data_IF_178057813211
#
_entry.id   IF_178057813211
#
_cell.length_a   1.000
_cell.length_b   1.000
_cell.length_c   1.000
_cell.angle_alpha   90.00
_cell.angle_beta   90.00
_cell.angle_gamma   90.00
#
_symmetry.space_group_name_H-M   'P 1'
#
loop_
_entity.id
_entity.type
_entity.pdbx_description
1 polymer ?
#
# COMPACT_ATOMS: atom_id res chain seq x y z
N UNK A 1 -2.41 20.09 15.71
CA UNK A 1 -0.85 19.60 16.07
C UNK A 1 -0.13 18.60 14.73
N UNK A 2 1.01 18.93 13.84
CA UNK A 2 1.30 17.94 13.22
C UNK A 2 2.27 16.45 13.98
N UNK A 3 1.64 15.78 13.67
CA UNK A 3 2.01 14.28 14.18
C UNK A 3 3.30 13.70 13.96
N UNK A 4 4.78 14.00 14.46
CA UNK A 4 5.65 13.23 14.43
C UNK A 4 6.12 11.66 14.72
N UNK A 5 6.80 10.64 14.25
CA UNK A 5 6.85 9.74 14.57
C UNK A 5 8.16 9.18 14.31
N UNK A 6 8.73 8.42 15.03
CA UNK A 6 9.92 8.14 14.80
C UNK A 6 10.35 6.59 13.89
N UNK A 7 11.85 6.51 13.00
CA UNK A 7 12.07 5.41 12.24
C UNK A 7 12.86 5.10 13.15
N UNK A 8 12.92 3.35 12.56
CA UNK A 8 14.77 2.83 13.24
C UNK A 8 15.11 1.81 11.67
N UNK A 9 16.20 1.95 11.24
CA UNK A 9 16.41 1.15 10.57
C UNK A 9 18.19 0.78 11.12
N UNK A 10 18.37 -0.44 11.16
CA UNK A 10 19.52 -0.83 11.16
C UNK A 10 20.70 -1.03 10.36
N UNK A 11 22.06 0.02 10.19
CA UNK A 11 22.82 0.13 9.14
C UNK A 11 23.75 -1.14 9.44
N UNK A 12 24.20 -1.67 8.23
CA UNK A 12 25.13 -2.61 8.12
C UNK A 12 25.78 -1.65 7.02
N UNK A 13 27.21 -1.68 7.30
CA UNK A 13 28.44 -1.49 6.38
C UNK A 13 28.58 -1.88 5.48
N UNK A 14 27.86 -3.29 4.99
CA UNK A 14 28.27 -3.65 3.66
C UNK A 14 27.23 -3.16 2.84
N UNK A 15 27.34 -2.36 2.20
CA UNK A 15 26.20 -1.85 0.59
C UNK A 15 25.56 -0.35 1.23
N UNK A 16 25.95 0.39 1.84
CA UNK A 16 25.53 1.30 2.15
C UNK A 16 24.30 2.47 1.00
N UNK A 17 25.33 2.25 -0.51
CA UNK A 17 24.42 2.67 -1.45
C UNK A 17 22.97 1.99 -1.39
N UNK A 18 22.71 0.76 -1.39
CA UNK A 18 21.74 -0.14 -0.76
C UNK A 18 20.50 0.36 0.21
N UNK A 19 21.80 0.68 1.38
CA UNK A 19 20.40 0.49 2.35
C UNK A 19 20.03 1.93 2.26
N UNK A 20 20.60 3.41 1.71
CA UNK A 20 19.93 4.37 1.78
C UNK A 20 18.27 4.45 0.13
N UNK A 21 19.05 3.49 -0.69
CA UNK A 21 17.64 3.29 -1.41
C UNK A 21 16.41 2.88 -1.02
N UNK A 22 17.30 1.54 0.03
CA UNK A 22 15.67 0.66 0.99
C UNK A 22 14.75 1.68 1.70
N UNK A 23 15.80 2.42 2.42
CA UNK A 23 15.03 3.71 3.15
C UNK A 23 14.14 4.31 2.24
N UNK A 24 14.82 5.11 1.28
CA UNK A 24 14.18 5.94 0.44
C UNK A 24 12.67 5.49 -0.14
N UNK A 25 12.79 3.90 -0.25
CA UNK A 25 11.66 2.87 -1.00
C UNK A 25 10.44 2.82 -0.01
N UNK A 26 10.88 2.40 1.45
CA UNK A 26 10.28 2.62 2.83
C UNK A 26 9.41 3.15 2.54
N UNK A 27 10.32 4.96 3.09
CA UNK A 27 9.66 6.18 3.42
C UNK A 27 8.73 6.42 1.97
N UNK A 28 8.71 6.12 1.09
CA UNK A 28 7.64 6.70 -0.44
C UNK A 28 6.73 5.35 0.26
N UNK A 29 7.05 4.22 0.56
CA UNK A 29 5.32 3.22 0.76
C UNK A 29 4.85 3.85 1.80
N UNK A 30 5.20 4.47 2.98
CA UNK A 30 4.72 4.96 4.43
C UNK A 30 4.00 5.84 3.47
N UNK A 31 4.42 6.95 2.55
CA UNK A 31 3.30 8.34 1.78
C UNK A 31 2.58 7.60 0.99
N UNK A 32 2.64 6.17 0.28
CA UNK A 32 1.02 5.86 -0.49
C UNK A 32 0.92 5.11 0.49
N UNK A 33 0.59 4.44 1.72
CA UNK A 33 0.27 3.99 3.13
C UNK A 33 -0.90 5.60 3.14
N UNK A 34 -0.21 6.48 3.75
CA UNK A 34 -0.67 7.72 4.03
C UNK A 34 -1.80 8.11 2.85
N UNK A 35 -1.83 8.47 1.75
CA UNK A 35 -2.71 8.76 0.86
C UNK A 35 -4.02 7.49 0.67
N UNK A 36 -2.91 6.40 1.11
CA UNK A 36 -4.27 5.34 1.32
C UNK A 36 -5.64 5.45 2.04
N UNK A 37 -4.99 5.75 3.40
CA UNK A 37 -5.85 5.98 4.45
C UNK A 37 -6.47 7.38 3.97
N UNK A 38 -6.27 8.41 3.44
CA UNK A 38 -6.91 9.19 3.90
C UNK A 38 -7.85 9.77 2.35
N UNK A 39 -7.62 8.66 1.35
CA UNK A 39 -9.29 8.52 0.94
C UNK A 39 -10.36 8.13 1.04
N UNK A 40 -10.33 7.52 2.02
CA UNK A 40 -11.08 7.64 2.90
C UNK A 40 -12.34 8.17 3.04
N UNK A 41 -11.20 9.72 3.86
CA UNK A 41 -12.31 10.86 3.92
C UNK A 41 -12.23 11.69 2.61
N UNK A 42 -11.17 12.07 1.97
CA UNK A 42 -11.57 13.00 0.92
C UNK A 42 -10.17 12.11 -0.36
N UNK A 43 -10.37 11.60 -1.61
CA UNK A 43 -9.37 10.99 -2.34
C UNK A 43 -8.72 12.45 -3.05
N UNK A 44 -9.05 13.59 -3.05
CA UNK A 44 -8.08 14.67 -3.02
C UNK A 44 -6.76 15.02 -2.26
N UNK A 45 -7.43 14.16 -1.01
CA UNK A 45 -5.75 14.73 0.43
C UNK A 45 -4.80 13.87 -0.32
N UNK A 46 -3.69 14.61 -0.34
CA UNK A 46 -2.31 13.95 -0.33
C UNK A 46 -1.67 14.05 0.45
N UNK A 47 -0.38 13.29 1.20
CA UNK A 47 0.50 13.70 1.96
C UNK A 47 1.77 13.81 1.44
N UNK A 48 3.02 14.10 2.04
CA UNK A 48 4.15 13.71 2.42
C UNK A 48 4.45 13.55 3.69
N UNK A 49 5.56 12.27 3.68
CA UNK A 49 6.51 11.75 4.77
C UNK A 49 8.04 13.16 4.28
N UNK A 50 8.15 13.59 5.67
CA UNK A 50 9.29 14.44 5.85
C UNK A 50 10.83 14.27 7.18
N UNK A 51 11.76 14.07 6.61
CA UNK A 51 12.20 13.66 7.63
C UNK A 51 12.79 14.98 8.47
N UNK A 52 12.74 14.93 9.75
CA UNK A 52 13.05 16.25 10.45
C UNK A 52 14.22 16.25 11.30
N UNK A 53 14.92 14.98 11.12
CA UNK A 53 16.48 14.73 11.73
C UNK A 53 16.58 13.15 11.72
N UNK A 54 18.04 13.06 11.58
CA UNK A 54 19.04 11.90 11.26
C UNK A 54 19.79 12.18 12.67
N UNK A 55 19.93 10.47 13.34
CA UNK A 55 20.73 10.53 14.29
C UNK A 55 22.15 9.12 13.94
N UNK A 56 22.93 9.47 14.52
CA UNK A 56 24.24 8.88 13.89
C UNK A 56 24.51 7.27 14.66
N UNK A 57 24.71 6.11 13.85
CA UNK A 57 24.87 4.83 14.02
C UNK A 57 23.55 4.11 14.32
N UNK A 58 23.53 3.37 13.23
CA UNK A 58 21.69 3.09 12.55
C UNK A 58 21.43 3.91 12.31
N UNK A 59 20.19 4.11 11.28
CA UNK A 59 19.27 5.22 11.06
C UNK A 59 18.44 5.11 11.67
N UNK A 60 18.35 6.22 12.75
CA UNK A 60 16.98 6.67 13.41
C UNK A 60 16.97 8.15 13.07
N UNK A 61 15.76 8.43 12.30
CA UNK A 61 14.96 8.70 11.84
C UNK A 61 13.32 9.96 12.12
N UNK A 62 13.50 10.88 13.20
CA UNK A 62 12.47 11.50 13.27
C UNK A 62 11.59 12.00 11.81
N UNK A 63 10.31 11.36 12.04
CA UNK A 63 9.86 11.65 10.62
C UNK A 63 8.35 12.74 10.98
N UNK A 64 7.70 13.14 9.61
CA UNK A 64 6.24 13.92 10.33
C UNK A 64 5.93 13.70 8.66
N UNK A 65 4.21 13.60 8.84
CA UNK A 65 3.25 13.63 7.65
C UNK A 65 2.75 14.91 7.34
N UNK A 66 2.86 15.73 6.43
CA UNK A 66 2.30 16.96 5.96
C UNK A 66 1.68 16.81 5.07
N UNK A 67 0.05 17.25 5.00
CA UNK A 67 -0.95 17.23 4.17
C UNK A 67 -0.41 18.14 3.18
N UNK A 68 -0.36 17.81 2.01
CA UNK A 68 0.24 18.59 0.60
C UNK A 68 -1.04 19.12 0.07
N UNK A 69 -2.35 18.43 -0.40
CA UNK A 69 -3.40 18.66 -0.99
C UNK A 69 -4.36 18.42 0.00
N UNK A 70 -5.26 19.43 0.33
CA UNK A 70 -6.40 19.68 1.76
C UNK A 70 -7.27 21.00 0.79
N UNK A 71 -8.63 20.52 0.40
CA UNK A 71 -9.86 21.49 0.87
C UNK A 71 -10.23 21.37 2.34
N UNK A 72 -9.58 22.48 2.74
CA UNK A 72 -9.94 22.53 4.44
C UNK A 72 -11.18 23.39 4.06
N UNK A 73 -11.66 23.95 3.10
CA UNK A 73 -12.82 24.49 3.32
C UNK A 73 -14.43 23.96 3.30
N UNK A 74 -14.24 22.72 2.54
CA UNK A 74 -14.90 21.64 1.94
C UNK A 74 -15.11 20.63 3.69
N UNK A 75 -13.91 20.30 4.57
CA UNK A 75 -14.22 19.79 5.43
C UNK A 75 -14.52 21.15 6.66
N UNK A 76 -14.22 22.16 7.00
CA UNK A 76 -14.22 22.92 7.32
C UNK A 76 -15.87 23.14 8.08
N UNK A 77 -17.09 22.85 7.10
CA UNK A 77 -18.50 22.77 7.69
C UNK A 77 -18.78 21.75 8.70
N UNK A 78 -17.68 20.98 8.54
CA UNK A 78 -18.08 20.09 9.50
C UNK A 78 -17.30 19.14 10.57
N UNK A 79 -15.78 20.19 10.77
CA UNK A 79 -14.73 19.91 11.68
C UNK A 79 -14.36 20.93 11.57
N UNK A 80 -14.00 21.11 12.85
CA UNK A 80 -13.33 22.85 13.39
C UNK A 80 -11.55 22.91 13.06
N UNK A 81 -11.13 22.46 12.96
CA UNK A 81 -9.72 21.87 12.53
C UNK A 81 -9.49 21.04 11.81
N UNK A 82 -9.48 20.89 10.21
CA UNK A 82 -9.30 20.01 9.20
C UNK A 82 -8.21 18.95 9.27
N UNK A 83 -6.92 19.73 9.53
CA UNK A 83 -5.88 19.30 8.94
C UNK A 83 -5.26 18.57 10.53
N UNK A 84 -6.15 19.19 11.52
CA UNK A 84 -5.61 18.71 12.66
C UNK A 84 -6.06 16.95 13.06
N UNK A 85 -7.57 17.17 12.57
CA UNK A 85 -7.96 15.72 12.71
C UNK A 85 -7.81 15.00 11.32
N UNK A 86 -7.32 15.19 10.29
CA UNK A 86 -6.99 14.07 9.48
C UNK A 86 -5.44 13.68 10.18
N UNK A 87 -4.76 14.69 10.91
CA UNK A 87 -2.99 14.34 11.31
C UNK A 87 -3.57 13.10 12.61
N UNK A 88 -4.44 12.96 13.22
CA UNK A 88 -5.00 12.20 14.44
C UNK A 88 -5.41 11.24 13.57
N UNK A 89 -6.62 11.40 12.74
CA UNK A 89 -6.82 10.27 12.04
C UNK A 89 -5.42 9.22 11.28
N UNK A 90 -4.70 9.94 10.84
CA UNK A 90 -3.53 8.73 10.12
C UNK A 90 -2.69 8.26 10.86
N UNK A 91 -2.47 8.88 12.44
CA UNK A 91 -1.41 8.39 13.28
C UNK A 91 -2.65 7.20 14.10
N UNK A 92 -3.07 7.28 14.15
CA UNK A 92 -4.63 6.29 15.01
C UNK A 92 -4.62 5.08 13.85
N UNK A 93 -4.69 5.10 12.54
CA UNK A 93 -5.12 4.31 11.32
C UNK A 93 -3.59 3.83 11.03
N UNK A 94 -2.45 4.30 11.12
CA UNK A 94 -1.19 4.15 11.04
C UNK A 94 -1.21 2.67 12.16
N UNK A 95 -1.49 3.38 13.45
CA UNK A 95 -1.11 2.64 14.51
C UNK A 95 -1.87 1.24 14.73
N UNK A 96 -2.67 1.25 13.87
CA UNK A 96 -3.76 -0.05 14.50
C UNK A 96 -3.34 -0.84 12.86
N UNK A 97 -3.11 -0.30 11.97
CA UNK A 97 -2.81 -0.93 10.87
C UNK A 97 -0.92 -1.90 10.75
N UNK A 98 -0.57 -1.22 11.40
CA UNK A 98 1.24 -1.74 11.55
C UNK A 98 0.97 -3.03 12.56
N UNK A 99 0.32 -2.37 14.02
CA UNK A 99 -0.08 -3.34 14.65
C UNK A 99 -0.80 -4.96 14.05
N UNK A 100 -1.77 -4.62 13.07
CA UNK A 100 -2.44 -6.17 12.42
C UNK A 100 -1.13 -6.59 11.61
N UNK A 101 0.04 -5.75 10.93
CA UNK A 101 0.83 -6.40 9.65
C UNK A 101 1.54 -6.92 10.80
N UNK A 102 2.26 -6.48 11.86
CA UNK A 102 3.53 -6.96 12.57
C UNK A 102 2.71 -8.54 13.23
N UNK A 103 1.61 -8.65 13.97
CA UNK A 103 0.70 -9.87 15.50
C UNK A 103 0.24 -10.77 14.00
N UNK A 104 -0.66 -10.02 12.55
CA UNK A 104 -1.58 -11.44 11.94
C UNK A 104 -1.72 -10.95 10.71
N UNK A 105 -0.89 -10.63 9.67
CA UNK A 105 -1.04 -9.68 8.46
C UNK A 105 -1.85 -10.60 7.70
N UNK A 106 -2.29 -11.88 7.92
CA UNK A 106 -3.48 -12.65 7.52
C UNK A 106 -4.68 -12.31 7.28
N UNK A 107 -4.85 -11.60 8.55
CA UNK A 107 -5.86 -10.49 8.76
C UNK A 107 -6.05 -8.97 8.10
N UNK A 108 -5.45 -9.12 7.54
CA UNK A 108 -5.25 -7.43 6.90
C UNK A 108 -6.65 -7.45 5.85
N UNK A 109 -6.72 -8.69 4.74
CA UNK A 109 -7.70 -8.70 3.96
C UNK A 109 -9.15 -8.34 4.53
N UNK A 110 -9.21 -8.68 5.61
CA UNK A 110 -10.37 -9.08 6.68
C UNK A 110 -10.92 -7.89 7.21
N UNK A 111 -10.02 -7.01 8.09
CA UNK A 111 -9.99 -6.21 8.81
C UNK A 111 -9.76 -4.80 8.67
N UNK A 112 -8.79 -4.61 7.27
CA UNK A 112 -8.13 -3.22 7.10
C UNK A 112 -9.93 -2.22 6.93
N UNK A 113 -10.82 -2.51 6.65
CA UNK A 113 -11.50 -1.44 6.28
C UNK A 113 -12.52 -1.10 7.15
N UNK A 114 -12.49 -2.35 8.24
CA UNK A 114 -13.06 -2.21 9.54
C UNK A 114 -12.50 -0.85 10.13
N UNK A 115 -11.08 -1.41 10.56
CA UNK A 115 -10.69 -0.55 11.30
C UNK A 115 -10.33 0.97 10.93
N UNK A 116 -10.07 1.06 9.42
CA UNK A 116 -9.91 2.51 9.40
C UNK A 116 -11.23 2.99 9.48
N UNK A 117 -12.72 2.46 9.20
CA UNK A 117 -14.00 3.38 9.27
C UNK A 117 -14.71 3.13 10.96
N UNK A 118 -14.05 2.57 11.78
CA UNK A 118 -14.04 2.29 13.02
C UNK A 118 -13.11 3.52 13.69
N UNK A 119 -12.20 3.91 13.28
CA UNK A 119 -11.46 5.41 13.45
C UNK A 119 -11.81 6.57 13.31
N UNK A 120 -12.67 6.64 11.79
CA UNK A 120 -13.35 7.65 11.62
C UNK A 120 -15.21 8.30 12.23
N UNK A 121 -15.22 7.10 12.41
CA UNK A 121 -16.79 6.55 13.33
C UNK A 121 -16.72 7.20 14.39
N UNK A 122 -15.02 7.00 15.38
CA UNK A 122 -15.08 7.34 16.76
C UNK A 122 -13.81 8.64 16.74
N UNK A 123 -14.19 9.47 15.78
CA UNK A 123 -13.04 10.66 15.30
C UNK A 123 -14.25 12.47 15.11
N UNK A 124 -13.90 13.17 14.60
CA UNK A 124 -14.74 14.32 14.78
C UNK A 124 -15.45 14.16 12.97
N UNK A 125 -14.12 13.88 12.67
CA UNK A 125 -14.51 13.06 10.94
C UNK A 125 -15.74 12.29 10.70
N UNK A 126 -16.40 11.85 11.24
CA UNK A 126 -17.71 11.24 11.25
C UNK A 126 -18.52 12.12 10.81
N UNK A 127 -18.59 13.38 11.21
CA UNK A 127 -19.82 14.06 10.89
C UNK A 127 -19.44 14.46 9.50
N UNK A 128 -18.18 14.10 8.43
CA UNK A 128 -18.10 14.43 7.05
C UNK A 128 -18.47 13.38 6.04
N UNK A 129 -18.57 12.33 7.17
CA UNK A 129 -18.60 10.93 6.18
C UNK A 129 -16.87 10.51 5.62
N UNK A 130 -17.37 9.20 5.27
CA UNK A 130 -16.07 8.61 4.81
C UNK A 130 -16.82 7.42 3.51
N UNK A 131 -15.70 6.73 2.50
CA UNK A 131 -15.88 6.16 1.81
C UNK A 131 -14.89 4.50 1.61
N UNK A 132 -15.66 3.76 1.32
CA UNK A 132 -14.53 2.53 1.23
C UNK A 132 -13.79 2.60 0.12
N UNK A 133 -12.36 2.30 0.65
CA UNK A 133 -11.20 2.26 -0.14
C UNK A 133 -9.72 0.98 -0.09
N UNK A 134 -10.54 -0.44 0.03
CA UNK A 134 -10.32 -1.41 0.60
C UNK A 134 -9.40 -1.84 -0.22
N UNK A 135 -9.24 -2.10 -1.48
CA UNK A 135 -8.07 -2.52 -2.11
C UNK A 135 -7.22 -1.67 -2.61
N UNK A 136 -6.65 0.15 -2.41
CA UNK A 136 -6.26 0.65 -2.74
C UNK A 136 -5.45 0.85 -1.34
N UNK A 137 -6.31 0.47 -0.34
CA UNK A 137 -5.56 0.48 1.24
C UNK A 137 -4.79 -0.99 1.49
N UNK A 138 -5.15 -2.49 0.81
CA UNK A 138 -4.29 -3.57 0.64
C UNK A 138 -3.42 -3.38 0.05
N UNK A 139 -2.92 -2.67 -1.02
CA UNK A 139 -2.26 -2.44 -1.99
C UNK A 139 -1.32 -1.36 -1.39
N UNK A 140 -1.37 -0.69 -0.59
CA UNK A 140 -0.59 -0.11 -0.10
C UNK A 140 0.19 -0.39 0.94
N UNK A 141 -0.51 -1.07 2.15
CA UNK A 141 -0.28 -2.16 2.86
C UNK A 141 0.86 -3.47 2.50
N UNK A 142 0.41 -3.92 1.36
CA UNK A 142 1.86 -4.80 0.45
C UNK A 142 2.71 -4.11 0.32
N UNK A 143 2.89 -2.83 -0.64
CA UNK A 143 4.00 -2.24 -0.89
C UNK A 143 4.96 -1.91 0.09
N UNK A 144 4.29 -1.19 1.59
CA UNK A 144 4.89 -1.42 2.91
C UNK A 144 5.81 -2.29 3.31
N UNK A 145 4.82 -3.53 3.34
CA UNK A 145 5.04 -5.22 3.91
C UNK A 145 6.60 -5.18 2.77
N UNK A 146 6.35 -4.96 1.61
CA UNK A 146 7.10 -5.40 0.65
C UNK A 146 8.30 -4.67 0.65
N UNK A 147 8.42 -3.64 0.93
CA UNK A 147 9.24 -2.33 1.23
C UNK A 147 10.53 -2.60 2.12
N UNK A 148 10.79 -3.64 2.91
CA UNK A 148 11.58 -4.30 3.43
C UNK A 148 12.38 -5.23 3.09
N UNK A 149 11.89 -5.62 2.12
CA UNK A 149 12.81 -7.47 1.43
C UNK A 149 14.49 -7.10 1.83
N UNK A 150 14.58 -5.97 1.53
CA UNK A 150 15.99 -5.37 0.88
C UNK A 150 16.98 -5.04 2.47
N UNK A 151 16.32 -4.84 3.73
CA UNK A 151 16.71 -4.97 4.66
C UNK A 151 17.00 -6.33 5.63
N UNK A 152 18.54 -6.30 5.98
CA UNK A 152 18.99 -7.45 7.24
C UNK A 152 18.23 -7.74 8.62
N UNK A 153 17.74 -6.32 9.09
CA UNK A 153 16.61 -6.71 9.87
C UNK A 153 15.18 -5.66 9.61
N UNK A 154 13.80 -6.21 10.01
CA UNK A 154 12.91 -5.14 9.82
C UNK A 154 13.10 -4.02 10.29
N UNK A 155 12.78 -3.11 9.30
CA UNK A 155 12.31 -1.46 9.81
C UNK A 155 11.39 -1.26 11.14
N UNK A 156 11.65 -0.79 11.96
CA UNK A 156 10.91 -0.06 13.45
C UNK A 156 10.38 0.97 12.86
N UNK A 157 9.39 1.21 13.34
CA UNK A 157 8.30 2.70 13.59
C UNK A 157 7.78 2.35 15.21
N UNK A 158 8.28 3.96 15.19
CA UNK A 158 7.66 4.30 16.88
C UNK A 158 6.42 5.08 16.84
N UNK A 159 5.53 4.37 16.80
CA UNK A 159 4.04 5.52 17.10
C UNK A 159 3.67 5.92 18.17
N UNK A 160 3.24 6.89 19.26
CA UNK A 160 3.31 6.96 20.30
C UNK A 160 3.96 6.30 21.53
N UNK A 161 4.82 6.04 21.35
CA UNK A 161 6.02 5.58 22.15
C UNK A 161 5.87 3.90 22.08
N UNK A 162 5.17 3.51 21.03
CA UNK A 162 5.14 1.99 20.76
C UNK A 162 5.80 1.75 19.72
N UNK A 163 6.91 0.68 19.37
CA UNK A 163 7.79 0.58 18.87
C UNK A 163 7.68 -1.11 18.14
N UNK A 164 7.14 -1.16 17.07
CA UNK A 164 6.78 -1.54 15.81
C UNK A 164 7.71 -2.24 14.93
N UNK A 165 7.46 -3.74 14.41
CA UNK A 165 8.56 -3.91 13.26
C UNK A 165 7.49 -3.68 12.11
N UNK A 166 7.97 -3.61 10.57
CA UNK A 166 7.62 -3.68 9.53
C UNK A 166 8.24 -4.79 8.82
N UNK A 167 7.80 -6.43 8.41
CA UNK A 167 7.89 -7.67 8.47
C UNK A 167 7.36 -7.55 6.39
N UNK A 168 8.45 -8.29 6.26
CA UNK A 168 7.56 -8.47 4.66
C UNK A 168 7.28 -9.75 4.74
N UNK A 169 5.74 -9.85 5.44
CA UNK A 169 4.84 -11.04 5.93
C UNK A 169 3.47 -10.89 5.02
N UNK A 170 3.00 -9.44 4.45
CA UNK A 170 2.06 -9.90 3.69
C UNK A 170 1.96 -9.27 2.00
N UNK A 171 1.86 -9.97 1.20
CA UNK A 171 1.69 -9.72 -0.29
C UNK A 171 0.16 -9.41 -0.87
N UNK A 172 -0.28 -8.73 -1.75
CA UNK A 172 -1.53 -8.38 -1.90
C UNK A 172 -1.99 -9.13 -2.47
N UNK A 173 -2.52 -10.08 -2.94
CA UNK A 173 -3.58 -10.26 -4.42
C UNK A 173 -4.64 -9.82 -4.98
N UNK A 174 -4.92 -9.81 -5.83
CA UNK A 174 -6.45 -9.30 -6.33
C UNK A 174 -8.01 -10.28 -5.94
N UNK A 175 -7.18 -11.67 -5.76
CA UNK A 175 -7.76 -12.64 -5.30
C UNK A 175 -8.32 -12.65 -3.69
N UNK A 176 -7.34 -11.89 -2.90
CA UNK A 176 -8.02 -10.69 -1.85
C UNK A 176 -9.09 -10.05 -1.46
N UNK A 177 -9.82 -10.07 -2.95
CA UNK A 177 -11.15 -9.19 -2.58
C UNK A 177 -12.50 -9.88 -2.52
N UNK A 178 -12.56 -10.00 -1.52
CA UNK A 178 -14.74 -10.30 -1.44
C UNK A 178 -15.39 -10.12 -2.31
N UNK A 179 -15.78 -10.91 -3.17
CA UNK A 179 -16.82 -10.84 -4.57
C UNK A 179 -15.84 -10.76 -6.09
N UNK A 180 -14.41 -10.82 -5.99
CA UNK A 180 -13.44 -10.98 -7.55
C UNK A 180 -14.72 -11.99 -8.34
N UNK A 181 -15.14 -11.10 -9.17
CA UNK A 181 -15.77 -11.89 -10.20
C UNK A 181 -14.53 -12.63 -11.32
N UNK A 182 -14.47 -13.75 -11.50
CA UNK A 182 -14.03 -14.35 -12.61
C UNK A 182 -14.79 -13.68 -13.76
N UNK A 183 -14.34 -12.62 -14.20
CA UNK A 183 -15.46 -12.76 -15.48
C UNK A 183 -14.75 -13.75 -16.41
N UNK A 184 -15.24 -14.46 -16.81
CA UNK A 184 -15.50 -15.78 -17.81
C UNK A 184 -15.97 -15.11 -18.93
N UNK A 185 -15.98 -14.56 -20.15
CA UNK A 185 -16.28 -13.86 -21.23
C UNK A 185 -16.51 -14.79 -22.12
N UNK A 186 -17.39 -16.04 -22.33
CA UNK A 186 -17.89 -16.60 -23.75
C UNK A 186 -18.18 -15.45 -24.80
N UNK A 187 -16.99 -15.97 -25.51
CA UNK A 187 -16.99 -15.12 -26.83
C UNK A 187 -17.00 -16.20 -28.28
N UNK A 188 -18.24 -16.35 -29.23
CA UNK A 188 -18.16 -17.14 -30.45
C UNK A 188 -16.89 -16.48 -31.49
N UNK A 189 -15.63 -16.86 -31.51
CA UNK A 189 -14.58 -16.55 -32.24
C UNK A 189 -13.88 -17.69 -33.47
N UNK A 190 -13.69 -17.25 -34.40
CA UNK A 190 -12.71 -18.66 -35.14
C UNK A 190 -11.43 -18.21 -34.58
N UNK A 191 -11.19 -19.18 -33.80
CA UNK A 191 -9.47 -19.37 -33.37
C UNK A 191 -8.63 -19.69 -34.47
N UNK A 192 -7.20 -19.07 -34.85
CA UNK A 192 -6.39 -19.88 -35.69
C UNK A 192 -4.86 -20.26 -34.83
N UNK A 193 -4.81 -21.23 -34.66
CA UNK A 193 -3.68 -22.17 -33.85
C UNK A 193 -2.47 -21.82 -34.72
N UNK A 194 -0.89 -21.46 -35.06
CA UNK A 194 -0.19 -22.07 -35.14
C UNK A 194 0.57 -22.23 -34.35
N UNK A 195 1.24 -23.61 -35.10
CA UNK A 195 2.20 -24.29 -34.29
C UNK A 195 3.65 -23.70 -35.11
N UNK A 196 4.73 -23.77 -34.01
CA UNK A 196 5.64 -23.16 -34.51
C UNK A 196 6.76 -23.65 -35.14
N UNK A 197 6.69 -23.78 -36.48
CA UNK A 197 7.69 -24.42 -37.37
C UNK A 197 9.12 -24.10 -37.36
N UNK A 198 9.35 -22.17 -37.15
CA UNK A 198 10.29 -21.67 -37.11
C UNK A 198 10.17 -20.93 -36.83
N UNK A 199 11.16 -19.96 -35.41
CA UNK A 199 11.51 -18.38 -35.11
C UNK A 199 10.76 -17.62 -33.66
N UNK A 200 9.81 -18.75 -32.77
CA UNK A 200 9.48 -17.95 -31.77
C UNK A 200 7.98 -18.59 -30.90
N UNK A 201 8.30 -18.01 -29.29
CA UNK A 201 7.49 -19.13 -28.28
C UNK A 201 5.55 -19.18 -28.88
N UNK A 202 4.88 -20.38 -29.14
CA UNK A 202 3.76 -20.52 -29.06
C UNK A 202 2.56 -19.62 -28.49
N UNK A 203 2.03 -19.33 -29.26
CA UNK A 203 1.02 -18.02 -29.23
C UNK A 203 -0.19 -18.72 -29.85
N UNK A 204 -1.26 -18.15 -29.14
CA UNK A 204 -2.77 -18.06 -29.44
C UNK A 204 -2.67 -16.84 -29.67
N UNK A 205 -3.39 -16.49 -30.97
CA UNK A 205 -3.95 -14.94 -31.57
C UNK A 205 -5.79 -14.95 -31.51
N UNK A 206 -5.82 -14.64 -31.14
CA UNK A 206 -7.48 -14.06 -30.63
C UNK A 206 -8.12 -12.91 -31.60
N UNK A 207 -8.79 -12.85 -32.30
CA UNK A 207 -9.37 -11.58 -33.12
C UNK A 207 -10.77 -11.48 -33.31
N UNK A 208 -10.81 -9.93 -32.72
CA UNK A 208 -11.82 -9.44 -32.30
C UNK A 208 -12.07 -7.75 -32.61
N UNK A 209 -12.01 -7.48 -33.10
CA UNK A 209 -11.62 -5.83 -33.34
C UNK A 209 -10.31 -5.37 -33.68
N UNK A 210 -9.13 -5.93 -33.14
CA UNK A 210 -7.70 -6.16 -33.24
C UNK A 210 -7.32 -7.56 -32.74
N UNK A 211 -6.03 -7.32 -33.28
CA UNK A 211 -5.22 -8.74 -32.96
C UNK A 211 -4.50 -8.89 -31.69
N UNK A 212 -5.15 -9.66 -30.84
CA UNK A 212 -4.55 -9.70 -29.65
C UNK A 212 -3.76 -11.25 -29.55
N UNK A 213 -2.02 -10.93 -29.03
CA UNK A 213 -1.03 -12.36 -29.16
C UNK A 213 -1.02 -13.06 -27.35
N UNK A 214 -1.40 -14.13 -27.67
CA UNK A 214 -1.45 -14.27 -26.08
C UNK A 214 -0.45 -15.56 -26.00
N UNK A 215 1.27 -15.79 -25.05
CA UNK A 215 2.02 -16.69 -24.73
C UNK A 215 1.09 -18.22 -24.33
N UNK A 216 1.47 -19.29 -24.85
CA UNK A 216 0.79 -20.31 -24.02
C UNK A 216 2.04 -20.52 -23.19
N UNK A 217 1.46 -20.60 -21.93
CA UNK A 217 2.72 -20.56 -21.06
C UNK A 217 2.78 -22.52 -20.19
N UNK A 218 1.22 -22.73 -20.23
CA UNK A 218 0.83 -24.84 -20.28
C UNK A 218 2.02 -25.48 -21.13
N UNK A 219 3.08 -25.66 -20.35
CA UNK A 219 4.68 -26.48 -20.68
C UNK A 219 3.79 -28.55 -21.05
N UNK A 220 2.60 -28.68 -20.70
CA UNK A 220 2.70 -29.80 -20.99
C UNK A 220 2.04 -30.12 -22.47
N UNK A 221 1.30 -29.10 -22.78
CA UNK A 221 0.75 -28.69 -24.09
C UNK A 221 1.56 -28.72 -25.14
N UNK A 222 2.47 -27.91 -24.95
CA UNK A 222 3.73 -27.15 -25.40
C UNK A 222 4.80 -28.33 -25.93
N UNK A 223 4.55 -29.70 -24.72
CA UNK A 223 5.66 -31.01 -24.92
C UNK A 223 4.53 -32.22 -25.68
N UNK A 224 3.50 -31.98 -25.97
CA UNK A 224 2.49 -32.60 -26.82
C UNK A 224 2.71 -32.62 -28.71
#
# INVERSE_FOLDING_TARGET
>A
MDASYDLHFDFDADGGADFFKNVSTFIASLDELNVAICSYVDSEITTRVILEGVENGSLKAKVKDVLKSIDSDKIRSYVKDPRDAIADFLIKAKDKLIELLEDDPKQLPYRVDDIVCEIIEDSELKSYGYKHNKTTLLRAMSNLSQSTKGFKMPPRINLKGKEREVKSGYEFSADDLDGAIEQKSEFKGAFIIKKPDLAGASKWTIINGAAIDVKIIDEAWLKS
#
